data_IF_820375474069
#
_entry.id   IF_820375474069
#
_cell.length_a   1.000
_cell.length_b   1.000
_cell.length_c   1.000
_cell.angle_alpha   90.00
_cell.angle_beta   90.00
_cell.angle_gamma   90.00
#
_symmetry.space_group_name_H-M   'P 1'
#
loop_
_entity.id
_entity.type
_entity.pdbx_description
1 polymer ?
#
# COMPACT_ATOMS: atom_id res chain seq x y z
N UNK A 1 -13.38 -15.88 1.27
CA UNK A 1 -12.01 -14.89 0.56
C UNK A 1 -12.43 -14.08 0.22
N UNK A 2 -11.82 -12.93 -0.13
CA UNK A 2 -12.26 -11.92 -1.74
C UNK A 2 -10.73 -10.80 -1.55
N UNK A 3 -11.40 -10.63 -2.82
CA UNK A 3 -10.06 -9.22 -3.30
C UNK A 3 -10.82 -8.20 -2.85
N UNK A 4 -9.77 -7.00 -2.21
CA UNK A 4 -10.04 -5.44 -2.00
C UNK A 4 -8.93 -4.97 -2.61
N UNK A 5 -9.19 -3.81 -3.45
CA UNK A 5 -7.95 -2.93 -3.56
C UNK A 5 -7.78 -1.75 -3.11
N UNK A 6 -6.39 -1.13 -2.93
CA UNK A 6 -6.51 0.40 -1.88
C UNK A 6 -6.77 1.39 -3.15
N UNK A 7 -7.56 2.29 -2.65
CA UNK A 7 -7.69 3.08 -3.70
C UNK A 7 -7.01 5.13 -2.79
N UNK A 8 -6.51 5.51 -3.45
CA UNK A 8 -5.55 6.66 -3.01
C UNK A 8 -5.92 8.07 -3.78
N UNK A 9 -6.38 9.28 -2.97
CA UNK A 9 -6.44 10.14 -4.23
C UNK A 9 -7.04 10.82 -3.18
N UNK A 10 -7.96 12.38 -3.13
CA UNK A 10 -8.26 13.27 -1.97
C UNK A 10 -8.95 13.10 -1.55
N UNK A 11 -8.72 13.06 0.06
CA UNK A 11 -9.42 12.24 1.23
C UNK A 11 -11.08 12.87 1.34
N UNK A 12 -11.25 14.44 0.99
CA UNK A 12 -12.46 14.81 0.79
C UNK A 12 -13.34 14.12 -0.27
N UNK A 13 -12.92 13.75 -1.82
CA UNK A 13 -13.40 13.34 -2.53
C UNK A 13 -13.70 11.77 -2.49
N UNK A 14 -12.47 10.95 -1.85
CA UNK A 14 -13.00 9.85 -1.52
C UNK A 14 -13.66 9.50 -0.57
N UNK A 15 -14.19 10.27 0.49
CA UNK A 15 -15.30 10.10 1.93
C UNK A 15 -16.48 10.76 0.97
N UNK A 16 -17.18 11.23 0.28
CA UNK A 16 -18.23 11.16 -0.52
C UNK A 16 -18.49 10.21 -2.04
N UNK A 17 -17.55 9.76 -2.42
CA UNK A 17 -17.52 8.41 -3.02
C UNK A 17 -18.00 7.31 -2.10
N UNK A 18 -17.77 7.06 -1.06
CA UNK A 18 -17.72 6.03 -0.45
C UNK A 18 -19.44 6.64 0.00
N UNK A 19 -19.95 7.32 0.41
CA UNK A 19 -21.48 7.45 0.36
C UNK A 19 -22.17 7.44 -0.66
N UNK A 20 -21.37 7.52 -2.02
CA UNK A 20 -22.59 6.65 -3.47
C UNK A 20 -22.23 5.26 -3.91
N UNK A 21 -21.13 4.48 -3.16
CA UNK A 21 -20.85 3.65 -3.44
C UNK A 21 -20.76 2.47 -2.42
N UNK A 22 -21.55 2.76 -1.55
CA UNK A 22 -21.97 1.91 -0.78
C UNK A 22 -22.33 -0.04 -0.97
N UNK A 23 -22.96 0.50 -2.19
CA UNK A 23 -23.73 -1.48 -2.48
C UNK A 23 -23.60 -1.02 -4.28
N UNK A 24 -23.63 -2.42 -4.62
CA UNK A 24 -24.15 -2.67 -6.00
C UNK A 24 -22.50 -3.40 -6.45
N UNK A 25 -22.46 -3.61 -7.43
CA UNK A 25 -21.19 -4.40 -8.01
C UNK A 25 -19.57 -3.99 -7.66
N UNK A 26 -19.95 -2.66 -7.79
CA UNK A 26 -18.36 -1.94 -7.60
C UNK A 26 -18.66 -0.90 -6.19
N UNK A 27 -17.97 -1.71 -5.24
CA UNK A 27 -18.19 -0.78 -3.80
C UNK A 27 -16.92 -0.14 -3.37
N UNK A 28 -17.40 1.28 -2.91
CA UNK A 28 -15.97 2.29 -2.04
C UNK A 28 -16.39 1.91 -0.75
N UNK A 29 -15.25 1.60 0.34
CA UNK A 29 -15.71 1.48 1.65
C UNK A 29 -14.20 2.20 2.39
N UNK A 30 -14.28 2.33 3.12
CA UNK A 30 -12.92 2.68 4.90
C UNK A 30 -12.82 1.53 5.59
N UNK A 31 -11.32 1.58 5.15
CA UNK A 31 -10.58 0.75 6.12
C UNK A 31 -10.06 1.12 7.04
N UNK A 32 -9.21 0.67 8.07
CA UNK A 32 -8.09 0.72 8.46
C UNK A 32 -6.49 1.57 7.94
N UNK A 33 -6.67 0.46 6.61
CA UNK A 33 -5.95 0.82 5.51
C UNK A 33 -6.21 1.74 4.47
N UNK A 34 -7.18 2.79 4.91
CA UNK A 34 -7.55 3.83 3.94
C UNK A 34 -8.74 3.16 3.24
N UNK A 35 -9.03 3.78 1.95
CA UNK A 35 -10.24 3.53 0.90
C UNK A 35 -9.84 2.28 0.43
N UNK A 36 -10.74 1.49 0.38
CA UNK A 36 -10.74 -0.09 -0.68
C UNK A 36 -12.11 -0.59 -1.22
N UNK A 37 -11.36 -0.20 -3.19
CA UNK A 37 -12.56 -0.53 -3.48
C UNK A 37 -12.69 -2.52 -3.58
N UNK A 38 -14.08 -2.84 -3.58
CA UNK A 38 -14.73 -4.16 -3.99
C UNK A 38 -15.25 -4.36 -5.13
N UNK A 39 -15.06 -5.45 -6.15
CA UNK A 39 -15.89 -5.45 -7.25
C UNK A 39 -16.14 -6.88 -7.39
N UNK A 40 -17.38 -7.18 -7.55
CA UNK A 40 -17.82 -8.11 -8.01
C UNK A 40 -17.54 -9.75 -9.14
N UNK A 41 -16.70 -8.52 -10.04
CA UNK A 41 -15.79 -9.32 -10.97
C UNK A 41 -14.43 -9.65 -10.50
N UNK A 42 -13.78 -9.28 -9.32
CA UNK A 42 -12.42 -9.93 -8.48
C UNK A 42 -12.96 -11.04 -8.48
N UNK A 43 -13.66 -11.58 -7.50
CA UNK A 43 -14.23 -12.63 -7.73
C UNK A 43 -13.69 -13.66 -8.43
N UNK A 44 -13.89 -13.52 -9.69
CA UNK A 44 -13.45 -14.03 -10.86
C UNK A 44 -11.76 -14.47 -11.23
N UNK A 45 -11.17 -13.78 -10.49
CA UNK A 45 -9.79 -13.39 -10.88
C UNK A 45 -9.14 -14.26 -9.52
N UNK A 46 -7.59 -14.63 -10.18
CA UNK A 46 -6.66 -15.91 -9.45
C UNK A 46 -5.71 -15.31 -9.14
N UNK A 47 -5.03 -13.91 -9.17
CA UNK A 47 -3.73 -13.16 -9.48
C UNK A 47 -3.97 -11.82 -8.68
N UNK A 48 -3.24 -11.42 -8.19
CA UNK A 48 -3.34 -9.57 -7.61
C UNK A 48 -2.70 -8.74 -8.78
N UNK A 49 -2.26 -9.38 -9.74
CA UNK A 49 -2.29 -8.75 -11.24
C UNK A 49 -3.19 -8.80 -11.65
N UNK A 50 -3.88 -9.32 -12.09
CA UNK A 50 -5.40 -9.71 -13.11
C UNK A 50 -6.37 -8.63 -11.96
N UNK A 51 -6.69 -8.47 -10.84
CA UNK A 51 -6.88 -7.62 -9.87
C UNK A 51 -6.26 -6.55 -9.74
N UNK A 52 -5.14 -6.07 -10.70
CA UNK A 52 -4.86 -4.61 -10.08
C UNK A 52 -5.12 -4.20 -11.68
N UNK A 53 -5.18 -5.23 -12.55
CA UNK A 53 -5.32 -4.21 -14.22
C UNK A 53 -6.75 -3.42 -14.18
N UNK A 54 -7.44 -4.92 -13.44
CA UNK A 54 -9.06 -4.57 -13.87
C UNK A 54 -9.02 -3.35 -12.50
N UNK A 55 -8.98 -3.32 -11.81
CA UNK A 55 -8.93 -2.15 -10.62
C UNK A 55 -8.45 -0.66 -11.42
N UNK A 56 -7.15 -1.08 -12.45
CA UNK A 56 -7.07 0.11 -13.23
C UNK A 56 -7.99 0.82 -13.75
N UNK A 57 -8.74 -0.08 -14.92
CA UNK A 57 -9.80 0.27 -15.51
C UNK A 57 -10.90 0.81 -14.85
N UNK A 58 -11.49 0.44 -13.60
CA UNK A 58 -12.55 0.60 -13.34
C UNK A 58 -11.90 2.22 -12.00
N UNK A 59 -10.98 2.03 -11.78
CA UNK A 59 -9.94 3.78 -10.89
C UNK A 59 -10.34 4.74 -11.98
N UNK A 60 -9.71 4.46 -13.19
CA UNK A 60 -10.46 5.24 -14.28
C UNK A 60 -11.04 6.23 -14.66
N UNK A 61 -12.37 5.07 -14.87
CA UNK A 61 -13.46 5.45 -14.83
C UNK A 61 -14.13 6.46 -13.54
N UNK A 62 -14.06 5.88 -12.47
CA UNK A 62 -14.36 6.04 -11.29
C UNK A 62 -13.65 7.82 -11.41
N UNK A 63 -12.37 8.16 -11.40
CA UNK A 63 -11.97 9.14 -11.87
C UNK A 63 -12.63 10.00 -12.79
N UNK A 64 -13.03 9.85 -13.47
CA UNK A 64 -13.89 10.59 -15.02
C UNK A 64 -14.95 10.92 -14.58
N UNK A 65 -15.61 9.98 -13.89
CA UNK A 65 -17.28 10.32 -13.02
C UNK A 65 -17.12 11.19 -11.92
N UNK A 66 -16.33 11.09 -11.03
CA UNK A 66 -15.61 12.12 -9.86
C UNK A 66 -15.38 13.18 -10.45
N UNK A 67 -14.38 13.65 -11.23
CA UNK A 67 -14.44 15.07 -11.83
C UNK A 67 -15.30 15.48 -12.78
N UNK A 68 -16.35 15.00 -12.97
CA UNK A 68 -17.62 15.32 -13.53
C UNK A 68 -18.65 15.97 -12.56
N UNK A 69 -18.82 14.78 -11.65
CA UNK A 69 -19.44 15.01 -10.21
C UNK A 69 -19.48 15.90 -9.23
N UNK A 70 -18.12 16.47 -8.91
CA UNK A 70 -17.47 17.00 -7.77
C UNK A 70 -16.65 17.95 -7.99
N UNK A 71 -16.55 18.12 -9.27
CA UNK A 71 -15.31 19.10 -10.02
C UNK A 71 -13.94 18.72 -9.49
N UNK A 72 -13.53 17.86 -8.91
CA UNK A 72 -12.32 16.88 -8.81
C UNK A 72 -11.35 17.47 -9.65
N UNK A 73 -9.75 17.66 -8.53
CA UNK A 73 -8.52 18.49 -9.86
C UNK A 73 -7.75 16.99 -9.75
N UNK A 74 -7.57 15.62 -9.14
CA UNK A 74 -6.65 15.01 -8.47
C UNK A 74 -7.51 13.40 -8.82
N UNK A 75 -6.69 12.97 -9.63
CA UNK A 75 -7.29 11.41 -10.22
C UNK A 75 -6.81 10.46 -8.56
N UNK A 76 -7.61 9.72 -9.13
CA UNK A 76 -7.77 8.22 -8.09
C UNK A 76 -6.74 7.37 -8.72
N UNK A 77 -6.03 6.62 -7.93
CA UNK A 77 -5.04 5.86 -8.14
C UNK A 77 -5.53 4.59 -7.71
N UNK A 78 -4.36 3.39 -7.88
CA UNK A 78 -4.38 2.00 -7.36
C UNK A 78 -3.69 2.06 -6.71
N UNK A 79 -3.96 1.53 -5.22
CA UNK A 79 -2.57 1.26 -4.17
C UNK A 79 -2.54 -0.10 -4.28
N UNK A 80 -2.15 -0.50 -3.05
CA UNK A 80 -2.36 -1.96 -3.00
C UNK A 80 -3.55 -3.09 -3.14
N UNK A 81 -3.06 -4.14 -3.51
CA UNK A 81 -4.10 -4.99 -3.37
C UNK A 81 -3.71 -6.27 -2.58
N UNK A 82 -5.29 -6.88 -1.82
CA UNK A 82 -5.20 -7.18 -0.61
C UNK A 82 -6.05 -8.38 -1.11
N UNK A 83 -5.24 -9.39 -0.48
CA UNK A 83 -6.65 -10.89 -0.48
C UNK A 83 -6.61 -10.93 1.04
N UNK A 84 -7.84 -10.82 1.48
CA UNK A 84 -8.57 -11.42 2.59
C UNK A 84 -8.93 -12.54 2.88
N UNK A 85 -8.26 -13.32 3.70
CA UNK A 85 -8.66 -14.86 3.86
C UNK A 85 -9.63 -14.95 4.69
N UNK A 86 -10.57 -16.22 4.72
CA UNK A 86 -11.79 -16.32 5.82
C UNK A 86 -11.23 -16.58 7.52
N UNK A 87 -10.22 -16.40 7.62
CA UNK A 87 -9.41 -15.86 9.53
C UNK A 87 -9.24 -14.02 9.32
N UNK A 88 -9.62 -13.55 8.45
CA UNK A 88 -9.26 -12.22 8.77
C UNK A 88 -8.25 -11.57 7.71
N UNK A 89 -6.95 -12.65 8.23
CA UNK A 89 -5.59 -12.17 7.47
C UNK A 89 -5.93 -11.82 6.00
N UNK A 90 -4.97 -11.02 5.62
CA UNK A 90 -4.56 -10.03 4.44
C UNK A 90 -3.44 -10.71 3.95
N UNK A 91 -3.54 -11.36 2.96
CA UNK A 91 -1.71 -11.11 1.97
C UNK A 91 -1.81 -9.85 1.22
N UNK A 92 -1.12 -9.12 1.42
CA UNK A 92 -0.77 -7.57 1.14
C UNK A 92 -0.05 -7.57 -0.32
N UNK A 93 -0.11 -7.09 -1.99
CA UNK A 93 0.45 -7.44 -3.50
C UNK A 93 0.75 -5.66 -2.95
N UNK A 94 1.96 -4.96 -3.28
CA UNK A 94 2.13 -3.73 -3.55
C UNK A 94 3.23 -3.85 -4.44
N UNK A 95 2.77 -3.03 -5.63
CA UNK A 95 3.32 -2.76 -7.08
C UNK A 95 4.08 -1.63 -7.23
N UNK A 96 5.26 -1.66 -7.14
CA UNK A 96 6.20 -0.91 -6.89
C UNK A 96 6.31 0.19 -8.50
N UNK A 97 5.23 1.35 -8.91
CA UNK A 97 5.93 2.16 -10.01
C UNK A 97 7.46 1.77 -9.89
N UNK A 98 8.16 2.41 -10.86
CA UNK A 98 9.61 3.09 -11.10
C UNK A 98 9.76 4.09 -10.31
N UNK A 99 8.85 4.80 -9.61
CA UNK A 99 8.88 5.84 -8.57
C UNK A 99 8.54 5.36 -6.97
N UNK A 100 9.68 5.47 -6.03
CA UNK A 100 9.74 5.61 -4.75
C UNK A 100 8.49 4.89 -3.78
N UNK A 101 8.31 3.98 -3.11
CA UNK A 101 7.84 3.60 -1.98
C UNK A 101 8.18 4.17 -0.94
N UNK A 102 7.67 5.00 -0.30
CA UNK A 102 8.00 5.70 0.85
C UNK A 102 6.93 5.23 2.03
N UNK A 103 6.76 4.10 2.28
CA UNK A 103 6.26 3.19 4.02
C UNK A 103 6.28 3.57 4.95
N UNK A 104 6.01 5.17 5.44
CA UNK A 104 6.37 5.45 7.27
C UNK A 104 4.92 4.98 7.62
N UNK A 105 4.86 4.01 7.89
CA UNK A 105 3.10 2.98 8.45
C UNK A 105 3.57 2.01 8.96
N UNK A 106 4.28 0.88 8.57
CA UNK A 106 4.17 -0.58 9.60
C UNK A 106 5.21 -0.92 9.23
N UNK A 107 6.11 -1.56 10.32
CA UNK A 107 7.57 -2.33 9.98
C UNK A 107 7.23 -3.62 8.78
N UNK A 108 7.55 -3.90 7.59
CA UNK A 108 7.06 -4.37 6.62
C UNK A 108 8.74 -5.46 6.65
N UNK A 109 7.91 -7.00 6.95
CA UNK A 109 8.84 -7.89 6.34
C UNK A 109 8.71 -8.27 4.75
N UNK A 110 9.97 -7.71 4.33
CA UNK A 110 10.43 -8.42 2.90
C UNK A 110 10.31 -9.19 2.27
N UNK A 111 9.75 -9.84 1.22
CA UNK A 111 10.12 -11.37 1.11
C UNK A 111 10.75 -11.34 -0.34
N UNK A 112 11.69 -11.39 -0.71
CA UNK A 112 13.01 -11.89 -1.58
C UNK A 112 12.63 -13.15 -2.01
N UNK A 113 12.15 -13.69 -2.99
CA UNK A 113 12.03 -15.10 -4.00
C UNK A 113 12.47 -14.91 -4.82
N UNK A 114 13.73 -15.37 -4.67
CA UNK A 114 15.08 -16.12 -5.78
C UNK A 114 14.99 -16.62 -7.09
N UNK A 115 15.14 -16.43 -7.96
CA UNK A 115 14.90 -17.34 -9.11
C UNK A 115 15.23 -18.76 -9.44
N UNK A 116 15.86 -19.21 -7.90
CA UNK A 116 16.11 -20.86 -7.64
C UNK A 116 14.53 -21.26 -6.68
N UNK A 117 13.93 -20.06 -6.22
CA UNK A 117 12.46 -20.65 -5.62
C UNK A 117 13.08 -20.50 -4.08
N UNK A 118 13.84 -20.06 -4.01
CA UNK A 118 14.79 -19.75 -2.52
C UNK A 118 13.80 -18.51 -1.72
N UNK A 119 13.43 -18.19 -0.47
CA UNK A 119 12.21 -17.04 0.05
C UNK A 119 13.59 -16.43 0.54
N UNK A 120 13.95 -15.30 1.21
CA UNK A 120 14.17 -14.79 1.88
C UNK A 120 13.56 -13.23 2.92
N UNK A 121 13.03 -13.81 4.36
CA UNK A 121 12.98 -12.28 4.74
C UNK A 121 13.81 -11.44 4.98
N UNK A 122 13.48 -10.67 4.76
CA UNK A 122 14.33 -8.73 4.85
C UNK A 122 13.54 -7.99 5.71
N UNK A 123 13.94 -7.78 7.53
CA UNK A 123 13.02 -6.82 8.21
C UNK A 123 13.78 -5.23 7.85
N UNK A 124 12.99 -4.27 7.73
CA UNK A 124 13.46 -3.16 8.18
C UNK A 124 14.22 -2.92 8.78
N UNK A 125 14.23 -3.11 10.24
CA UNK A 125 15.47 -2.86 11.08
C UNK A 125 16.82 -3.79 11.06
N UNK A 126 16.80 -4.83 10.09
CA UNK A 126 18.10 -5.62 9.86
C UNK A 126 19.37 -5.05 9.72
N UNK A 127 19.41 -3.82 9.67
CA UNK A 127 20.41 -2.87 9.68
C UNK A 127 21.06 -2.53 10.81
N UNK A 128 20.43 -2.63 11.87
CA UNK A 128 20.28 -2.39 13.34
C UNK A 128 21.50 -3.06 13.88
N UNK A 129 21.17 -4.22 13.70
CA UNK A 129 21.91 -5.33 14.45
C UNK A 129 23.22 -5.25 13.71
N UNK A 130 24.25 -4.89 12.64
CA UNK A 130 25.09 -4.69 12.31
C UNK A 130 25.82 -2.99 12.82
N UNK A 131 24.82 -2.36 12.72
CA UNK A 131 25.56 -0.72 12.89
C UNK A 131 25.83 -0.53 14.79
N UNK A 132 24.37 -1.31 15.43
CA UNK A 132 24.82 -1.20 17.14
C UNK A 132 26.40 -1.93 17.40
N UNK A 133 26.35 -2.83 17.40
CA UNK A 133 28.54 -3.14 17.59
C UNK A 133 29.47 -2.49 17.31
N UNK A 134 29.22 -1.95 15.86
CA UNK A 134 30.44 -1.11 15.22
C UNK A 134 29.89 0.05 15.84
N UNK A 135 28.95 0.61 16.44
CA UNK A 135 28.86 2.03 17.35
C UNK A 135 29.97 2.04 18.44
N UNK A 136 29.52 0.51 19.24
CA UNK A 136 30.16 0.13 20.50
C UNK A 136 31.61 0.55 20.29
N UNK A 137 32.21 -0.22 19.24
CA UNK A 137 33.00 -0.58 18.96
C UNK A 137 34.05 1.12 18.37
N UNK A 138 33.63 1.46 17.85
CA UNK A 138 34.30 3.12 16.96
C UNK A 138 32.97 4.38 17.58
N UNK A 139 34.42 5.03 17.99
CA UNK A 139 33.57 6.44 18.31
C UNK A 139 33.51 7.16 17.07
N UNK A 140 33.82 6.53 15.93
CA UNK A 140 33.29 8.24 14.33
C UNK A 140 32.24 7.28 13.93
N UNK A 141 31.56 5.98 14.38
CA UNK A 141 30.72 5.49 14.13
C UNK A 141 29.56 6.14 14.92
N UNK A 142 30.14 5.85 16.31
CA UNK A 142 29.02 6.36 17.33
C UNK A 142 28.61 7.88 17.15
N UNK A 143 29.58 8.84 16.75
CA UNK A 143 28.95 10.30 16.74
C UNK A 143 28.24 10.13 14.99
N UNK A 144 28.36 9.52 14.39
CA UNK A 144 27.64 9.85 12.91
C UNK A 144 26.29 9.18 13.18
N UNK A 145 26.06 8.41 13.93
CA UNK A 145 24.14 7.94 14.61
C UNK A 145 23.75 8.82 15.03
N UNK A 146 24.15 9.49 16.23
CA UNK A 146 23.76 10.63 17.29
C UNK A 146 23.81 12.02 16.35
N UNK A 147 24.23 12.10 15.43
CA UNK A 147 24.32 13.36 14.71
C UNK A 147 22.84 13.19 13.86
N UNK A 148 22.37 11.91 13.62
CA UNK A 148 21.19 11.75 12.70
C UNK A 148 19.44 11.89 13.91
N UNK A 149 20.04 11.92 15.22
CA UNK A 149 18.57 12.25 16.12
C UNK A 149 18.77 13.82 16.36
N UNK A 150 19.25 14.46 15.76
CA UNK A 150 19.66 16.31 16.05
C UNK A 150 18.39 16.71 14.86
N UNK A 151 18.04 16.58 13.98
CA UNK A 151 17.00 17.03 12.91
C UNK A 151 15.55 16.95 13.25
N UNK A 152 14.95 16.46 14.05
CA UNK A 152 13.83 15.90 14.39
C UNK A 152 12.98 17.18 15.54
N UNK A 153 13.72 18.29 15.38
CA UNK A 153 13.33 19.70 16.63
C UNK A 153 13.05 20.69 15.51
N UNK A 154 12.79 20.90 14.22
CA UNK A 154 12.39 21.73 13.66
C UNK A 154 10.90 21.98 12.65
#
# INVERSE_FOLDING_TARGET
>A
MHWEVQITGDTSDLRMLVDSLETGDVQLGESEHGYVLRALEFESLDSADAVRDLAIEIVTVLSGSARLALGTHQSLNVGAVYHVRPDGKRDITLFAEPGVIRLRGMPVTLMLTRADGTTEAHKSADPVAQWLPLAMGNPAVARALRLRNVDELG
#
